data_IF_301874669356
#
_entry.id   IF_301874669356
#
_cell.length_a   1.000
_cell.length_b   1.000
_cell.length_c   1.000
_cell.angle_alpha   90.00
_cell.angle_beta   90.00
_cell.angle_gamma   90.00
#
_symmetry.space_group_name_H-M   'P 1'
#
loop_
_entity.id
_entity.type
_entity.pdbx_description
1 polymer ?
#
# COMPACT_ATOMS: atom_id res chain seq x y z
N UNK A 1 5.11 0.73 12.45
CA UNK A 1 3.91 2.02 12.53
C UNK A 1 2.71 1.60 12.40
N UNK A 2 2.42 0.37 11.60
CA UNK A 2 0.87 0.09 11.62
C UNK A 2 0.13 0.14 12.85
N UNK A 3 0.83 -0.79 13.84
CA UNK A 3 0.26 -0.62 15.22
C UNK A 3 -0.37 0.53 15.88
N UNK A 4 1.02 1.59 16.05
CA UNK A 4 0.17 3.04 16.67
C UNK A 4 -0.20 3.51 16.21
N UNK A 5 -0.09 4.06 14.45
CA UNK A 5 -1.14 4.36 13.35
C UNK A 5 -2.96 4.04 14.20
N UNK A 6 -2.72 2.36 14.09
CA UNK A 6 -3.98 1.61 14.65
C UNK A 6 -4.84 1.89 16.19
N UNK A 7 -3.51 2.21 17.27
CA UNK A 7 -3.77 2.48 18.60
C UNK A 7 -4.52 4.05 18.10
N UNK A 8 -3.92 5.36 17.48
CA UNK A 8 -4.54 6.36 17.87
C UNK A 8 -5.64 6.31 17.03
N UNK A 9 -5.82 5.85 15.71
CA UNK A 9 -7.48 5.70 15.11
C UNK A 9 -8.06 5.48 16.30
N UNK A 10 -7.98 4.61 16.82
CA UNK A 10 -9.24 3.41 17.53
C UNK A 10 -9.29 4.38 19.09
N UNK A 11 -8.03 5.35 19.63
CA UNK A 11 -8.41 5.96 20.50
C UNK A 11 -8.64 7.70 20.28
N UNK A 12 -8.82 8.21 18.79
CA UNK A 12 -9.34 8.61 18.13
C UNK A 12 -10.88 8.96 18.16
N UNK A 13 -11.06 7.92 17.86
CA UNK A 13 -12.86 7.04 17.54
C UNK A 13 -13.59 7.62 18.72
N UNK A 14 -12.81 7.10 20.11
CA UNK A 14 -13.39 7.56 21.53
C UNK A 14 -13.73 8.73 21.73
N UNK A 15 -13.41 9.54 21.08
CA UNK A 15 -13.27 11.18 21.66
C UNK A 15 -15.19 11.75 21.19
N UNK A 16 -15.58 12.35 22.06
CA UNK A 16 -16.98 12.48 22.02
C UNK A 16 -17.21 13.30 20.45
N UNK A 17 -16.50 14.06 19.69
CA UNK A 17 -16.66 14.74 18.76
C UNK A 17 -16.71 13.84 17.51
N UNK A 18 -15.88 12.64 17.10
CA UNK A 18 -16.21 11.54 16.37
C UNK A 18 -16.92 10.08 17.00
N UNK A 19 -16.93 9.88 18.58
CA UNK A 19 -17.97 8.74 18.66
C UNK A 19 -19.72 9.20 17.98
N UNK A 20 -19.89 10.72 18.03
CA UNK A 20 -20.91 10.37 16.74
C UNK A 20 -21.47 10.47 15.79
N UNK A 21 -20.14 9.56 14.94
CA UNK A 21 -19.96 9.41 13.74
C UNK A 21 -20.44 8.41 13.46
N UNK A 22 -20.54 7.64 14.27
CA UNK A 22 -20.59 6.12 14.38
C UNK A 22 -20.04 5.62 13.11
N UNK A 23 -18.61 5.88 13.50
CA UNK A 23 -17.51 5.44 12.09
C UNK A 23 -17.24 3.97 12.59
N UNK A 24 -17.31 3.09 11.24
CA UNK A 24 -16.97 1.59 11.06
C UNK A 24 -15.47 1.52 10.75
N UNK A 25 -14.64 0.71 11.09
CA UNK A 25 -13.34 0.83 10.86
C UNK A 25 -12.76 -0.70 9.65
N UNK A 26 -11.94 -0.64 9.01
CA UNK A 26 -12.41 -1.81 8.15
C UNK A 26 -10.80 -1.69 7.80
N UNK A 27 -9.65 -2.82 7.94
CA UNK A 27 -8.53 -3.29 7.27
C UNK A 27 -8.56 -4.08 5.90
N UNK A 28 -7.66 -3.66 5.44
CA UNK A 28 -6.82 -3.97 4.02
C UNK A 28 -5.23 -4.85 3.98
N UNK A 29 -4.79 -5.64 3.55
CA UNK A 29 -3.72 -5.80 3.22
C UNK A 29 -3.10 -5.94 1.92
N UNK A 30 -2.22 -5.64 1.61
CA UNK A 30 -2.06 -6.29 -0.04
C UNK A 30 -0.27 -6.26 -0.10
N UNK A 31 0.02 -6.97 -1.36
CA UNK A 31 1.33 -6.65 -2.07
C UNK A 31 1.14 -6.41 -3.38
N UNK A 32 2.21 -5.64 -3.76
CA UNK A 32 2.81 -5.34 -5.05
C UNK A 32 3.70 -6.16 -5.45
N UNK A 33 3.91 -7.25 -6.06
CA UNK A 33 4.77 -7.51 -6.80
C UNK A 33 5.14 -7.62 -8.05
N UNK A 34 6.29 -7.94 -8.44
CA UNK A 34 6.62 -7.96 -10.19
C UNK A 34 5.70 -7.38 -10.97
N UNK A 35 5.17 -6.21 -11.02
CA UNK A 35 3.92 -5.77 -11.57
C UNK A 35 2.61 -5.88 -10.97
N UNK A 36 2.21 -6.61 -10.63
CA UNK A 36 0.93 -7.34 -9.83
C UNK A 36 0.88 -7.03 -8.62
N UNK A 37 -0.68 -7.42 -8.37
CA UNK A 37 -1.29 -7.10 -7.17
C UNK A 37 -1.57 -8.34 -6.40
N UNK A 38 -1.31 -8.39 -5.09
CA UNK A 38 -1.65 -9.94 -4.30
C UNK A 38 -2.29 -9.33 -3.36
N UNK A 39 -3.76 -10.15 -2.79
CA UNK A 39 -4.85 -9.73 -1.54
C UNK A 39 -3.28 -10.70 -0.09
N UNK A 40 -2.64 -10.21 0.61
CA UNK A 40 -2.23 -10.49 1.49
C UNK A 40 -2.94 -11.58 2.55
N UNK A 41 -4.40 -10.45 2.61
CA UNK A 41 -5.61 -11.57 3.89
C UNK A 41 -6.07 -12.57 3.22
N UNK A 42 -5.91 -12.88 1.83
CA UNK A 42 -6.60 -13.69 1.16
C UNK A 42 -5.59 -14.72 0.29
N UNK A 43 -5.42 -15.52 1.14
CA UNK A 43 -4.14 -16.35 0.28
C UNK A 43 -3.29 -15.93 -0.92
N UNK A 44 -2.76 -14.44 -0.79
CA UNK A 44 -1.69 -14.24 -2.08
C UNK A 44 -2.67 -14.19 -2.98
N UNK A 45 -4.22 -13.90 -3.16
CA UNK A 45 -5.09 -13.97 -4.28
C UNK A 45 -4.91 -12.52 -5.13
N UNK A 46 -4.54 -12.95 -6.60
CA UNK A 46 -4.05 -12.06 -7.32
C UNK A 46 -5.52 -11.25 -7.86
N UNK A 47 -5.10 -9.75 -7.75
CA UNK A 47 -6.09 -8.93 -8.17
C UNK A 47 -5.51 -7.78 -9.39
N UNK A 48 -7.35 -7.31 -9.59
CA UNK A 48 -7.11 -6.68 -10.58
C UNK A 48 -6.92 -5.11 -9.94
N UNK A 49 -6.14 -4.06 -10.93
CA UNK A 49 -6.18 -2.56 -10.28
C UNK A 49 -6.96 -2.09 -11.99
N UNK A 50 -7.97 -1.67 -11.79
CA UNK A 50 -9.27 -0.65 -12.62
C UNK A 50 -9.16 0.87 -12.43
N UNK A 51 -9.15 1.46 -13.36
CA UNK A 51 -10.16 2.99 -13.16
C UNK A 51 -11.07 3.43 -13.63
N UNK A 52 -12.03 3.82 -12.71
CA UNK A 52 -13.34 3.98 -12.83
C UNK A 52 -13.72 5.19 -14.01
N UNK A 53 -14.97 5.33 -14.77
CA UNK A 53 -14.53 6.43 -15.24
C UNK A 53 -15.05 8.06 -14.76
N UNK A 54 -14.73 8.10 -13.49
CA UNK A 54 -14.30 9.28 -12.48
C UNK A 54 -12.97 9.19 -12.53
N UNK A 55 -12.53 8.57 -13.05
CA UNK A 55 -10.63 8.49 -12.63
C UNK A 55 -10.24 7.73 -11.54
N UNK A 56 -11.34 7.14 -10.86
CA UNK A 56 -10.54 6.74 -9.42
C UNK A 56 -10.13 5.29 -9.27
N UNK A 57 -9.43 5.11 -8.88
CA UNK A 57 -8.41 3.47 -9.26
C UNK A 57 -9.03 2.35 -7.96
N UNK A 58 -9.72 1.70 -8.62
CA UNK A 58 -10.50 0.59 -7.72
C UNK A 58 -9.27 -0.90 -7.58
N UNK A 59 -9.35 -1.34 -6.67
CA UNK A 59 -8.66 -2.82 -6.40
C UNK A 59 -9.50 -4.07 -6.61
N UNK A 60 -9.63 -4.14 -7.22
CA UNK A 60 -11.13 -5.07 -7.17
C UNK A 60 -11.09 -6.71 -6.65
N UNK A 61 -11.59 -7.21 -5.82
CA UNK A 61 -11.88 -8.21 -5.36
C UNK A 61 -11.04 -8.08 -3.92
N UNK A 62 -10.31 -6.64 -3.91
CA UNK A 62 -9.67 -6.50 -2.09
C UNK A 62 -10.55 -6.78 -1.19
N UNK A 63 -9.96 -7.72 -0.16
CA UNK A 63 -10.70 -8.43 0.59
C UNK A 63 -10.89 -6.94 2.06
N UNK A 64 -11.65 -6.01 2.48
CA UNK A 64 -12.18 -5.27 3.67
C UNK A 64 -12.08 -6.29 4.62
N UNK A 65 -11.52 -6.30 5.61
CA UNK A 65 -11.94 -7.03 6.99
C UNK A 65 -12.68 -5.90 7.76
N UNK A 66 -13.70 -5.85 8.77
CA UNK A 66 -13.76 -4.97 9.96
C UNK A 66 -13.10 -5.34 11.33
N UNK A 67 -12.41 -4.43 11.86
CA UNK A 67 -11.89 -4.30 12.82
C UNK A 67 -12.60 -3.56 14.05
N UNK A 68 -12.39 -4.11 14.83
CA UNK A 68 -12.90 -3.36 16.27
C UNK A 68 -12.01 -3.11 17.34
N UNK A 69 -10.81 -3.24 17.61
CA UNK A 69 -9.81 -2.79 18.74
C UNK A 69 -8.68 -3.05 17.70
N UNK A 70 -7.68 -2.72 18.47
CA UNK A 70 -5.59 -2.77 17.82
C UNK A 70 -5.38 -4.26 17.44
N UNK A 71 -5.87 -5.45 18.36
CA UNK A 71 -5.84 -6.53 18.73
C UNK A 71 -6.27 -7.28 17.34
N UNK A 72 -7.12 -7.23 16.83
CA UNK A 72 -7.86 -6.88 15.45
C UNK A 72 -6.90 -6.74 14.52
N UNK A 73 -6.73 -5.81 14.43
CA UNK A 73 -5.41 -5.39 13.29
C UNK A 73 -4.22 -5.87 13.17
N UNK A 74 -3.72 -6.09 14.52
CA UNK A 74 -2.31 -6.57 15.17
C UNK A 74 -2.44 -8.06 14.39
N UNK A 75 -3.63 -9.02 14.42
CA UNK A 75 -4.01 -10.01 14.04
C UNK A 75 -4.08 -9.84 12.92
N UNK A 76 -4.11 -9.07 11.77
CA UNK A 76 -4.10 -9.12 10.27
C UNK A 76 -2.95 -8.68 9.70
N UNK A 77 -2.21 -8.09 10.53
CA UNK A 77 -0.69 -7.41 10.19
C UNK A 77 -0.15 -9.11 10.03
N UNK A 78 -0.37 -9.50 11.36
CA UNK A 78 0.46 -11.30 11.42
C UNK A 78 -0.03 -12.03 10.53
N UNK A 79 -0.93 -11.61 9.76
CA UNK A 79 -1.71 -12.75 8.80
C UNK A 79 -1.19 -12.42 7.59
N UNK A 80 -0.92 -10.99 7.19
CA UNK A 80 -0.06 -10.37 6.14
C UNK A 80 1.28 -10.84 5.65
N UNK A 81 1.98 -10.70 6.89
CA UNK A 81 3.21 -10.53 6.70
C UNK A 81 3.50 -11.62 7.12
N UNK A 82 3.18 -12.95 7.26
CA UNK A 82 3.43 -14.29 7.42
C UNK A 82 3.39 -14.59 5.99
N UNK A 83 1.80 -14.31 5.18
CA UNK A 83 1.85 -14.32 3.94
C UNK A 83 2.92 -13.81 2.91
N UNK A 84 3.41 -12.83 2.71
CA UNK A 84 4.56 -11.93 2.61
C UNK A 84 5.78 -12.99 2.67
N UNK A 85 5.92 -13.49 3.49
CA UNK A 85 7.52 -14.20 3.81
C UNK A 85 7.19 -15.33 2.74
N UNK A 86 5.86 -16.16 2.69
CA UNK A 86 5.83 -17.74 2.38
C UNK A 86 6.51 -17.97 0.88
N UNK A 87 6.91 -16.83 0.12
CA UNK A 87 7.38 -17.40 -1.26
C UNK A 87 8.98 -18.14 -1.81
N UNK A 88 9.43 -18.98 -0.82
CA UNK A 88 10.33 -19.59 -0.56
C UNK A 88 12.01 -18.85 -0.31
N UNK A 89 12.51 -20.11 0.27
CA UNK A 89 13.70 -20.22 0.60
C UNK A 89 14.81 -19.54 1.66
N UNK A 90 14.46 -17.99 1.75
CA UNK A 90 15.32 -17.19 2.80
C UNK A 90 14.10 -16.27 3.35
N UNK A 91 13.94 -16.56 4.87
CA UNK A 91 12.92 -15.29 5.53
C UNK A 91 13.20 -13.88 5.46
N UNK A 92 14.06 -13.60 4.80
CA UNK A 92 15.28 -11.97 4.92
C UNK A 92 14.61 -11.53 3.47
N UNK A 93 14.87 -12.17 1.96
CA UNK A 93 14.59 -11.76 0.87
C UNK A 93 13.61 -11.32 -0.01
N UNK A 94 12.81 -11.78 0.58
CA UNK A 94 11.07 -11.47 -0.10
C UNK A 94 9.98 -10.13 0.05
N UNK A 95 10.78 -10.13 1.70
CA UNK A 95 9.79 -8.56 2.37
C UNK A 95 10.55 -7.10 1.45
N UNK A 96 12.12 -7.19 1.23
CA UNK A 96 12.44 -6.37 0.39
C UNK A 96 12.07 -6.16 -1.26
N UNK A 97 11.63 -7.06 -1.66
CA UNK A 97 11.38 -7.25 -3.08
C UNK A 97 9.50 -6.93 -3.70
N UNK A 98 8.71 -6.49 -2.31
CA UNK A 98 7.40 -6.49 -2.60
C UNK A 98 7.05 -5.17 -2.12
N UNK A 99 5.93 -4.10 -2.65
CA UNK A 99 5.79 -3.25 -1.46
C UNK A 99 4.54 -3.58 -1.00
N UNK A 100 4.44 -3.49 0.22
CA UNK A 100 2.92 -3.67 1.44
C UNK A 100 2.44 -2.69 1.31
N UNK A 101 1.33 -2.91 1.41
CA UNK A 101 0.46 -1.80 1.20
C UNK A 101 -0.58 -2.07 2.62
N UNK A 102 -0.97 -1.51 3.62
CA UNK A 102 -1.93 -1.79 4.46
C UNK A 102 -2.66 -0.51 4.80
N UNK A 103 -4.31 -0.53 4.57
CA UNK A 103 -4.92 0.45 4.68
C UNK A 103 -5.70 0.56 5.56
N UNK A 104 -6.08 1.32 6.84
CA UNK A 104 -6.98 1.60 7.56
C UNK A 104 -8.25 2.11 6.44
N UNK A 105 -9.68 2.27 6.74
CA UNK A 105 -10.69 2.24 5.72
C UNK A 105 -11.75 2.81 7.16
N UNK A 106 -12.01 3.88 7.05
CA UNK A 106 -13.83 4.41 7.92
C UNK A 106 -14.34 4.84 6.93
N UNK A 107 -15.72 3.77 7.16
CA UNK A 107 -16.73 3.82 6.54
C UNK A 107 -17.98 4.15 7.78
N UNK A 108 -19.18 5.65 7.27
CA UNK A 108 -20.12 6.15 7.72
C UNK A 108 -21.39 5.15 6.68
N UNK A 109 -22.01 4.31 7.44
CA UNK A 109 -23.38 3.89 7.01
C UNK A 109 -22.85 3.10 5.14
N UNK A 110 -21.75 2.17 5.42
CA UNK A 110 -21.23 2.10 4.14
C UNK A 110 -20.45 3.06 3.59
N UNK A 111 -20.81 3.67 3.93
CA UNK A 111 -20.07 4.73 2.95
C UNK A 111 -18.61 4.83 3.06
N UNK A 112 -17.48 5.35 2.20
CA UNK A 112 -15.93 5.66 2.70
C UNK A 112 -16.22 7.09 2.83
N UNK A 113 -15.81 6.57 4.30
CA UNK A 113 -15.24 8.53 4.67
C UNK A 113 -13.58 8.85 4.83
N UNK A 114 -13.02 7.84 5.26
CA UNK A 114 -11.47 8.37 5.60
C UNK A 114 -10.59 7.04 5.11
N UNK A 115 -9.77 7.25 4.44
CA UNK A 115 -9.03 6.14 4.13
C UNK A 115 -6.88 6.60 4.06
N UNK A 116 -6.39 5.95 5.47
CA UNK A 116 -5.03 5.70 5.76
C UNK A 116 -4.55 4.90 5.11
N UNK A 117 -3.39 4.96 3.98
CA UNK A 117 -2.60 4.50 3.48
C UNK A 117 -1.23 4.21 4.43
N UNK A 118 -1.05 2.93 4.55
CA UNK A 118 0.70 3.15 5.58
C UNK A 118 1.45 2.13 4.30
N UNK A 119 2.38 2.52 3.83
CA UNK A 119 3.14 1.82 2.11
C UNK A 119 4.34 1.78 2.70
N UNK A 120 4.97 0.59 2.80
CA UNK A 120 6.32 -0.13 2.99
C UNK A 120 7.05 -0.69 1.63
N UNK A 121 8.54 0.33 0.90
CA UNK A 121 8.24 0.44 -0.54
C UNK A 121 9.41 -0.94 -0.41
N UNK A 122 9.79 -1.82 -1.36
CA UNK A 122 10.45 -2.39 -1.43
C UNK A 122 12.07 -1.37 -1.68
N UNK A 123 13.26 -2.45 -1.45
CA UNK A 123 14.51 -1.95 -1.31
C UNK A 123 14.86 -1.25 -3.02
N UNK A 124 15.64 0.34 -2.96
CA UNK A 124 16.22 0.50 -3.70
C UNK A 124 17.77 0.22 -4.40
N UNK A 125 18.15 -1.35 -4.10
CA UNK A 125 19.16 -1.71 -4.67
C UNK A 125 19.57 -1.62 -5.82
N UNK A 126 20.70 -1.32 -6.24
CA UNK A 126 21.21 -1.09 -7.73
C UNK A 126 21.67 -2.02 -8.75
N UNK A 127 20.67 -2.21 -9.76
CA UNK A 127 21.07 -3.29 -10.79
C UNK A 127 22.16 -3.94 -10.41
N UNK A 128 23.41 -3.33 -10.79
CA UNK A 128 24.36 -3.49 -10.52
C UNK A 128 25.59 -4.76 -9.46
N UNK A 129 24.28 -4.33 -8.05
CA UNK A 129 24.27 -5.44 -6.81
C UNK A 129 23.43 -6.93 -7.11
N UNK A 130 23.14 -7.38 -8.65
CA UNK A 130 22.08 -8.06 -8.80
C UNK A 130 22.57 -8.84 -9.85
N UNK A 131 23.85 -8.43 -10.67
CA UNK A 131 24.52 -8.98 -12.03
C UNK A 131 24.66 -10.15 -12.14
N UNK A 132 25.27 -10.72 -10.93
CA UNK A 132 25.27 -12.27 -10.54
C UNK A 132 24.70 -12.83 -10.04
N UNK A 133 23.08 -12.12 -9.96
CA UNK A 133 22.06 -12.91 -9.45
C UNK A 133 21.11 -13.78 -10.46
N UNK A 134 20.31 -14.76 -10.56
CA UNK A 134 19.54 -15.40 -11.37
C UNK A 134 18.84 -14.48 -11.94
N UNK A 135 18.31 -14.94 -12.87
CA UNK A 135 17.37 -14.58 -14.22
C UNK A 135 15.91 -14.17 -13.20
N UNK A 136 15.44 -14.45 -12.12
CA UNK A 136 14.04 -14.25 -11.47
C UNK A 136 14.39 -13.13 -10.59
N UNK A 137 15.59 -13.10 -9.45
CA UNK A 137 15.98 -11.76 -9.21
C UNK A 137 16.31 -10.81 -9.75
N UNK A 138 16.96 -11.12 -10.92
CA UNK A 138 17.22 -9.62 -11.97
C UNK A 138 15.72 -8.80 -12.17
N UNK A 139 14.50 -9.85 -12.40
CA UNK A 139 13.37 -9.39 -13.01
C UNK A 139 13.11 -8.59 -12.10
N UNK A 140 12.97 -9.13 -10.81
CA UNK A 140 12.48 -8.77 -9.76
C UNK A 140 12.80 -7.05 -9.35
N UNK A 141 14.30 -7.32 -9.61
CA UNK A 141 15.17 -5.82 -9.65
C UNK A 141 14.98 -4.97 -10.42
N UNK A 142 14.24 -5.28 -11.51
CA UNK A 142 13.93 -3.82 -12.49
C UNK A 142 12.73 -3.85 -12.38
N UNK A 143 12.03 -4.72 -12.02
CA UNK A 143 10.19 -4.08 -11.92
C UNK A 143 10.33 -3.37 -10.42
N UNK A 144 11.20 -3.67 -9.17
CA UNK A 144 11.33 -2.86 -8.62
C UNK A 144 11.68 -1.64 -8.26
N UNK A 145 12.64 -1.06 -9.51
CA UNK A 145 13.31 -0.34 -9.71
C UNK A 145 12.49 1.05 -10.37
N UNK A 146 11.89 0.18 -11.47
CA UNK A 146 10.94 0.66 -12.27
C UNK A 146 9.41 1.21 -11.62
N UNK A 147 9.49 0.65 -10.60
CA UNK A 147 7.94 1.08 -9.79
C UNK A 147 8.53 2.21 -9.24
N UNK A 148 9.50 2.66 -8.59
CA UNK A 148 10.37 3.24 -7.62
C UNK A 148 10.55 5.03 -8.53
N UNK A 149 11.12 4.13 -9.52
CA UNK A 149 11.65 5.64 -10.80
C UNK A 149 9.74 6.03 -10.79
N UNK A 150 8.86 5.41 -11.77
CA UNK A 150 7.65 5.74 -12.11
C UNK A 150 7.19 7.01 -10.29
N UNK A 151 7.39 6.53 -9.29
CA UNK A 151 7.27 7.11 -8.27
C UNK A 151 7.91 8.62 -8.02
N UNK A 152 8.77 8.49 -8.66
CA UNK A 152 9.86 9.44 -8.20
C UNK A 152 9.45 10.90 -9.29
N UNK A 153 9.00 10.29 -10.01
CA UNK A 153 8.54 11.19 -11.38
C UNK A 153 7.43 11.55 -11.42
N UNK A 154 6.12 11.04 -10.47
CA UNK A 154 5.00 11.48 -10.31
C UNK A 154 5.27 12.26 -9.19
N UNK A 155 6.11 12.47 -8.20
CA UNK A 155 6.09 13.30 -7.20
C UNK A 155 6.88 14.78 -7.87
N UNK A 156 7.54 14.10 -8.53
CA UNK A 156 8.80 15.43 -9.31
C UNK A 156 7.43 16.31 -10.52
N UNK A 157 6.28 15.66 -10.98
CA UNK A 157 5.33 16.17 -11.81
C UNK A 157 4.70 17.01 -11.07
N UNK A 158 4.05 16.66 -9.86
CA UNK A 158 3.49 17.14 -8.66
C UNK A 158 3.79 18.46 -8.67
N UNK A 159 5.04 18.41 -7.98
CA UNK A 159 5.72 19.37 -7.72
C UNK A 159 6.47 20.31 -8.41
N UNK A 160 6.56 20.52 -9.66
CA UNK A 160 6.25 21.35 -11.09
C UNK A 160 5.36 21.87 -11.67
N UNK A 161 4.03 21.11 -10.81
CA UNK A 161 2.58 21.40 -11.27
C UNK A 161 2.56 21.10 -13.15
N UNK A 162 3.26 20.38 -12.94
CA UNK A 162 3.29 19.76 -14.71
C UNK A 162 1.30 19.44 -15.01
N UNK A 163 0.76 19.67 -15.96
CA UNK A 163 -0.52 19.27 -16.42
C UNK A 163 -0.87 17.59 -16.53
N UNK A 164 0.45 16.94 -16.79
CA UNK A 164 -0.14 15.56 -16.99
C UNK A 164 1.01 14.78 -16.04
N UNK A 165 0.32 14.60 -14.98
CA UNK A 165 1.60 12.89 -13.94
C UNK A 165 0.80 11.86 -14.49
N UNK A 166 2.20 11.16 -14.50
CA UNK A 166 2.12 9.47 -15.24
C UNK A 166 1.97 8.72 -14.41
N UNK A 167 0.71 8.52 -13.27
CA UNK A 167 0.21 7.69 -12.60
C UNK A 167 0.06 6.33 -12.58
N UNK A 168 0.11 6.21 -14.63
CA UNK A 168 -0.14 4.92 -15.09
C UNK A 168 1.08 4.22 -15.45
N UNK A 169 2.32 4.62 -15.24
CA UNK A 169 3.43 4.41 -15.24
C UNK A 169 3.76 3.05 -14.14
N UNK A 170 3.06 2.69 -13.53
CA UNK A 170 3.16 1.35 -12.55
C UNK A 170 1.99 1.04 -11.50
N UNK A 171 1.43 -0.13 -11.40
CA UNK A 171 0.57 -0.57 -10.42
C UNK A 171 0.61 0.63 -8.97
N UNK A 172 1.99 0.07 -8.53
CA UNK A 172 2.34 1.16 -7.12
C UNK A 172 1.55 3.09 -7.43
N UNK A 173 1.82 3.41 -8.59
CA UNK A 173 1.28 4.68 -8.72
C UNK A 173 0.16 4.61 -9.13
N UNK A 174 -0.34 3.80 -9.61
CA UNK A 174 -1.89 3.52 -9.91
C UNK A 174 -2.50 3.68 -8.44
N UNK A 175 -2.16 3.02 -7.46
CA UNK A 175 -2.69 2.65 -6.39
C UNK A 175 -2.70 3.79 -5.75
N UNK A 176 -1.29 4.84 -5.45
CA UNK A 176 -1.28 5.63 -4.94
C UNK A 176 -2.05 7.02 -5.58
N UNK A 177 -2.52 6.87 -6.68
CA UNK A 177 -3.30 8.45 -7.30
C UNK A 177 -4.21 9.16 -6.37
N UNK A 178 -5.27 8.64 -5.72
CA UNK A 178 -5.78 9.14 -4.89
C UNK A 178 -4.86 9.86 -3.68
N UNK A 179 -4.33 9.24 -2.87
CA UNK A 179 -3.19 9.80 -1.44
C UNK A 179 -2.29 11.25 -2.37
N UNK A 180 -1.96 11.14 -3.89
CA UNK A 180 -1.87 12.14 -4.62
C UNK A 180 -2.27 13.60 -4.66
N UNK A 181 -3.00 12.75 -5.66
CA UNK A 181 -4.34 14.02 -6.14
C UNK A 181 -5.44 14.62 -5.66
N UNK A 182 -5.84 13.58 -4.39
CA UNK A 182 -7.12 13.87 -3.97
C UNK A 182 -7.23 15.44 -2.99
N UNK A 183 -8.68 15.98 -3.56
CA UNK A 183 -8.76 17.34 -2.72
C UNK A 183 -8.55 17.36 -1.30
N UNK A 184 -8.93 16.31 -0.38
CA UNK A 184 -8.97 16.08 0.52
C UNK A 184 -7.62 14.90 0.98
N UNK A 185 -6.90 14.87 0.23
CA UNK A 185 -5.33 14.60 0.81
C UNK A 185 -4.40 14.65 0.90
N UNK A 186 -3.44 14.09 2.17
CA UNK A 186 -2.76 14.22 2.64
C UNK A 186 -1.19 13.50 2.86
N UNK A 187 0.02 13.58 2.42
CA UNK A 187 0.55 12.32 2.01
C UNK A 187 2.25 12.81 2.97
N UNK A 188 2.70 11.79 3.35
CA UNK A 188 4.00 12.15 4.42
C UNK A 188 4.94 10.86 3.53
N UNK A 189 6.28 11.46 3.27
CA UNK A 189 6.96 10.56 2.76
C UNK A 189 7.97 10.50 3.85
N UNK A 190 8.48 9.22 4.30
CA UNK A 190 9.70 8.88 5.38
C UNK A 190 11.29 8.05 4.90
N UNK A 191 11.69 8.68 4.64
CA UNK A 191 13.33 8.29 4.13
C UNK A 191 13.84 8.25 5.09
N UNK A 192 14.53 6.68 4.87
CA UNK A 192 15.19 6.01 5.33
C UNK A 192 16.80 5.70 5.43
N UNK A 193 17.90 6.09 6.05
CA UNK A 193 19.19 6.01 5.62
C UNK A 193 19.83 4.80 6.13
N UNK A 194 20.72 4.74 5.69
CA UNK A 194 21.97 3.25 6.02
C UNK A 194 22.95 3.97 6.45
#
# INVERSE_FOLDING_TARGET
VYVFTARDVFLMLKKPNYKKLELQVYATFFEIYSGKVFDLLNRKTKLRVLEDGKQQVQVVGLQEREVKCVEDVLKLIEIGNSCRTSGQTSANAHSSRSHAVFQIILRRKGKLHGKFSLIDLAGNERGADTSSADRQTRLEGAEINKSLLALKECIRALGRNKPHTPFRASKLTQVLRDSFIGENSRTCMVSVFS
#
